data_IF_844371854714
#
_entry.id   IF_844371854714
#
_cell.length_a   1.000
_cell.length_b   1.000
_cell.length_c   1.000
_cell.angle_alpha   90.00
_cell.angle_beta   90.00
_cell.angle_gamma   90.00
#
_symmetry.space_group_name_H-M   'P 1'
#
loop_
_entity.id
_entity.type
_entity.pdbx_description
1 polymer ?
#
# COMPACT_ATOMS: atom_id res chain seq x y z
N UNK A 1 -56.54 6.48 6.99
CA UNK A 1 -55.00 6.12 7.98
C UNK A 1 -54.09 5.78 6.36
N UNK A 2 -53.12 5.74 6.30
CA UNK A 2 -52.15 5.89 5.42
C UNK A 2 -51.87 5.04 5.05
N UNK A 3 -51.80 5.14 4.01
CA UNK A 3 -50.68 3.83 2.60
C UNK A 3 -49.49 4.63 2.90
N UNK A 4 -48.42 3.78 3.34
CA UNK A 4 -47.41 3.75 3.44
C UNK A 4 -46.78 2.58 2.60
N UNK A 5 -46.33 3.03 1.16
CA UNK A 5 -45.77 2.32 0.61
C UNK A 5 -44.34 2.66 0.80
N UNK A 6 -43.79 1.73 1.70
CA UNK A 6 -42.33 1.85 1.62
C UNK A 6 -41.00 1.47 0.62
N UNK A 7 -40.96 1.62 -0.70
CA UNK A 7 -40.31 0.99 -1.24
C UNK A 7 -38.91 0.72 -1.20
N UNK A 8 -39.33 -1.00 -0.48
CA UNK A 8 -38.15 -2.16 -0.21
C UNK A 8 -37.07 -1.77 -0.78
N UNK A 9 -36.00 -1.06 -0.78
CA UNK A 9 -35.02 -0.79 -1.28
C UNK A 9 -34.06 -1.89 -2.07
N UNK A 10 -34.40 -2.96 -2.93
CA UNK A 10 -33.73 -3.59 -3.98
C UNK A 10 -32.06 -4.31 -3.55
N UNK A 11 -32.28 -5.03 -3.04
CA UNK A 11 -30.74 -6.02 -2.45
C UNK A 11 -29.97 -6.24 -3.87
N UNK A 12 -30.38 -5.82 -5.08
CA UNK A 12 -30.08 -5.95 -6.43
C UNK A 12 -29.10 -5.04 -6.58
N UNK A 13 -28.44 -4.40 -6.16
CA UNK A 13 -26.89 -3.97 -6.25
C UNK A 13 -25.75 -4.25 -5.46
N UNK A 14 -26.08 -5.48 -4.30
CA UNK A 14 -25.12 -5.22 -2.92
C UNK A 14 -23.88 -5.95 -3.63
N UNK A 15 -23.51 -6.62 -4.51
CA UNK A 15 -22.42 -7.57 -5.20
C UNK A 15 -21.42 -6.17 -6.05
N UNK A 16 -22.12 -5.53 -6.79
CA UNK A 16 -20.99 -4.51 -7.48
C UNK A 16 -21.23 -3.28 -6.40
N UNK A 17 -21.99 -3.20 -5.76
CA UNK A 17 -21.84 -1.90 -4.62
C UNK A 17 -20.60 -2.56 -3.87
N UNK A 18 -20.10 -3.70 -3.38
CA UNK A 18 -19.47 -4.04 -2.23
C UNK A 18 -17.90 -4.33 -2.94
N UNK A 19 -18.41 -5.02 -4.41
CA UNK A 19 -16.55 -4.70 -5.76
C UNK A 19 -16.51 -3.33 -5.75
N UNK A 20 -17.29 -2.40 -5.67
CA UNK A 20 -16.92 -1.17 -6.03
C UNK A 20 -16.27 -0.17 -4.66
N UNK A 21 -17.09 -0.49 -3.93
CA UNK A 21 -16.34 -0.43 -2.79
C UNK A 21 -15.37 -0.69 -2.03
N UNK A 22 -14.63 -2.09 -1.89
CA UNK A 22 -14.09 -2.80 -1.67
C UNK A 22 -12.65 -2.22 -2.64
N UNK A 23 -12.97 -2.45 -4.29
CA UNK A 23 -11.98 -1.60 -5.21
C UNK A 23 -11.77 -0.38 -5.23
N UNK A 24 -12.40 0.96 -5.05
CA UNK A 24 -12.08 2.32 -4.74
C UNK A 24 -11.27 1.90 -3.04
N UNK A 25 -11.55 1.47 -1.84
CA UNK A 25 -11.07 1.52 -0.69
C UNK A 25 -9.28 1.20 -0.79
N UNK A 26 -9.40 0.22 -1.51
CA UNK A 26 -8.15 -0.80 -1.62
C UNK A 26 -7.34 0.16 -2.76
N UNK A 27 -7.74 0.36 -3.71
CA UNK A 27 -6.96 1.43 -4.89
C UNK A 27 -6.92 2.76 -4.45
N UNK A 28 -7.28 2.98 -3.82
CA UNK A 28 -7.00 4.77 -3.04
C UNK A 28 -5.83 4.23 -1.85
N UNK A 29 -5.68 2.84 -1.08
CA UNK A 29 -4.88 3.06 0.22
C UNK A 29 -3.93 2.41 -0.78
N UNK A 30 -3.65 1.66 -1.95
CA UNK A 30 -2.50 1.10 -2.69
C UNK A 30 -2.05 2.37 -3.92
N UNK A 31 -2.50 3.15 -4.05
CA UNK A 31 -2.74 3.88 -5.22
C UNK A 31 -1.23 4.96 -5.09
N UNK A 32 0.11 4.45 -6.28
CA UNK A 32 1.25 5.21 -5.82
C UNK A 32 1.79 4.68 -4.94
N UNK A 33 1.82 3.57 -4.18
CA UNK A 33 2.57 2.57 -3.80
C UNK A 33 4.28 2.72 -4.67
N UNK A 34 5.41 2.59 -3.72
CA UNK A 34 6.61 2.80 -4.53
C UNK A 34 7.04 1.50 -5.25
N UNK A 35 5.93 0.22 -4.94
CA UNK A 35 5.84 -0.90 -5.90
C UNK A 35 5.46 -0.38 -7.45
N UNK A 36 4.07 0.29 -7.45
CA UNK A 36 3.46 0.43 -8.45
C UNK A 36 4.25 1.68 -8.79
N UNK A 37 5.37 2.17 -8.83
CA UNK A 37 6.42 3.48 -9.49
C UNK A 37 7.04 3.03 -9.75
N UNK A 38 8.07 2.38 -8.96
CA UNK A 38 9.10 1.46 -9.38
C UNK A 38 9.20 0.47 -10.88
N UNK A 39 7.77 -0.15 -10.90
CA UNK A 39 7.34 -0.60 -11.58
C UNK A 39 6.70 0.07 -13.32
N UNK A 40 6.24 1.16 -12.89
CA UNK A 40 6.34 2.58 -14.04
C UNK A 40 7.25 2.96 -14.93
N UNK A 41 8.47 2.88 -13.22
CA UNK A 41 9.56 3.60 -13.72
C UNK A 41 10.33 2.59 -14.97
N UNK A 42 10.95 1.63 -14.35
CA UNK A 42 10.94 0.48 -14.85
C UNK A 42 10.57 0.16 -16.08
N UNK A 43 9.30 0.10 -16.54
CA UNK A 43 8.70 0.07 -18.03
C UNK A 43 9.17 1.30 -18.51
N UNK A 44 8.93 2.41 -18.27
CA UNK A 44 9.09 3.88 -19.22
C UNK A 44 11.10 3.75 -19.59
N UNK A 45 12.02 3.34 -18.52
CA UNK A 45 13.38 3.41 -18.69
C UNK A 45 13.65 2.06 -20.01
N UNK A 46 12.83 0.73 -19.61
CA UNK A 46 13.54 -0.51 -20.25
C UNK A 46 12.68 -0.53 -22.15
N UNK A 47 11.55 0.65 -22.03
CA UNK A 47 10.64 0.50 -23.58
C UNK A 47 9.95 -0.74 -23.57
N UNK A 48 10.23 -2.06 -23.19
CA UNK A 48 9.35 -3.00 -22.94
C UNK A 48 8.61 -3.22 -21.92
N UNK A 49 7.62 -3.33 -22.09
CA UNK A 49 6.39 -3.16 -20.70
C UNK A 49 5.61 -4.47 -20.61
N UNK A 50 5.66 -5.64 -21.57
CA UNK A 50 5.33 -6.66 -21.42
C UNK A 50 6.47 -7.27 -20.79
N UNK A 51 7.87 -7.09 -20.51
CA UNK A 51 9.07 -7.84 -19.68
C UNK A 51 8.47 -8.00 -18.19
N UNK A 52 8.45 -6.05 -18.52
CA UNK A 52 8.62 -5.58 -16.96
C UNK A 52 7.28 -6.43 -16.36
N UNK A 53 6.13 -6.09 -16.99
CA UNK A 53 4.49 -6.68 -16.25
C UNK A 53 4.92 -8.23 -15.88
N UNK A 54 5.35 -8.91 -16.75
CA UNK A 54 5.52 -10.69 -16.16
C UNK A 54 6.97 -10.15 -15.12
N UNK A 55 8.27 -9.56 -15.38
CA UNK A 55 8.95 -10.04 -13.85
C UNK A 55 8.31 -9.43 -12.69
N UNK A 56 7.39 -8.61 -13.22
CA UNK A 56 6.72 -7.64 -11.32
C UNK A 56 5.78 -8.91 -10.97
N UNK A 57 5.14 -9.35 -12.22
CA UNK A 57 4.33 -10.43 -11.94
C UNK A 57 5.31 -11.53 -11.26
N UNK A 58 6.11 -11.80 -11.46
CA UNK A 58 7.19 -13.39 -11.05
C UNK A 58 7.09 -12.49 -9.33
N UNK A 59 7.89 -11.26 -9.76
CA UNK A 59 8.31 -11.20 -8.41
C UNK A 59 7.32 -10.76 -7.13
N UNK A 60 6.04 -10.90 -7.40
CA UNK A 60 4.91 -10.78 -6.35
C UNK A 60 5.07 -11.80 -6.02
N UNK A 61 4.43 -12.60 -7.00
CA UNK A 61 4.01 -14.22 -6.80
C UNK A 61 5.10 -14.59 -6.22
N UNK A 62 6.34 -14.26 -6.21
CA UNK A 62 7.51 -15.26 -5.45
C UNK A 62 7.34 -14.21 -4.03
N UNK A 63 7.30 -13.25 -3.77
CA UNK A 63 7.20 -12.76 -2.52
C UNK A 63 6.09 -13.05 -2.07
N UNK A 64 4.38 -13.38 -2.41
CA UNK A 64 3.44 -13.87 -1.60
C UNK A 64 3.84 -15.20 -1.36
N UNK A 65 4.44 -15.96 -2.17
CA UNK A 65 4.74 -17.59 -1.89
C UNK A 65 5.64 -17.84 -0.56
N UNK A 66 6.75 -17.01 -0.43
CA UNK A 66 7.33 -17.11 0.77
C UNK A 66 6.88 -16.49 1.75
N UNK A 67 5.75 -15.30 1.87
CA UNK A 67 5.14 -14.56 3.03
C UNK A 67 4.03 -15.84 3.36
N UNK A 68 3.50 -16.28 2.75
CA UNK A 68 2.80 -17.39 2.68
C UNK A 68 3.15 -18.81 3.59
N UNK A 69 4.44 -18.80 3.12
CA UNK A 69 4.88 -20.35 3.31
C UNK A 69 5.34 -19.98 4.90
N UNK A 70 6.44 -18.38 5.30
CA UNK A 70 7.03 -18.50 6.71
C UNK A 70 5.23 -18.40 7.27
N UNK A 71 4.24 -17.17 6.73
CA UNK A 71 2.81 -17.59 7.59
C UNK A 71 2.29 -18.46 8.08
N UNK A 72 2.38 -19.17 7.41
CA UNK A 72 1.96 -20.83 7.18
C UNK A 72 2.83 -21.67 8.82
N UNK A 73 4.00 -21.47 8.27
CA UNK A 73 5.27 -21.79 9.42
C UNK A 73 5.17 -21.52 10.70
N UNK A 74 5.02 -19.67 10.94
CA UNK A 74 4.99 -19.09 12.08
C UNK A 74 3.58 -19.82 12.46
N UNK A 75 2.80 -19.95 11.77
CA UNK A 75 1.30 -20.10 12.68
C UNK A 75 1.06 -21.95 13.04
N UNK A 76 2.18 -22.90 12.82
CA UNK A 76 2.16 -23.81 13.55
C UNK A 76 2.70 -23.82 14.11
N UNK A 77 3.82 -23.18 14.82
CA UNK A 77 4.78 -23.07 15.73
C UNK A 77 4.27 -22.11 16.72
N UNK A 78 3.58 -21.45 17.05
CA UNK A 78 3.07 -19.95 17.94
C UNK A 78 1.22 -20.24 17.68
N UNK A 79 0.74 -19.77 18.86
CA UNK A 79 -0.78 -19.85 19.05
C UNK A 79 -1.26 -18.46 18.23
N UNK A 80 -2.28 -18.64 17.66
CA UNK A 80 -2.86 -17.08 17.21
C UNK A 80 -2.64 -16.18 17.79
N UNK A 81 -3.42 -16.01 18.81
CA UNK A 81 -3.01 -14.62 20.04
C UNK A 81 -1.78 -14.04 19.84
N UNK A 82 -0.84 -14.71 19.85
CA UNK A 82 0.66 -14.07 20.00
C UNK A 82 1.24 -13.80 18.55
N UNK A 83 0.82 -14.13 17.61
CA UNK A 83 0.77 -13.92 16.32
C UNK A 83 0.44 -13.00 15.51
N UNK A 84 -1.08 -12.42 16.26
CA UNK A 84 -1.93 -11.11 16.37
C UNK A 84 -0.88 -10.17 16.87
N UNK A 85 -0.92 -10.22 18.08
CA UNK A 85 -0.16 -9.46 19.13
C UNK A 85 1.53 -8.90 18.41
N UNK A 86 2.26 -9.62 17.94
CA UNK A 86 3.39 -9.56 17.28
C UNK A 86 3.06 -9.04 16.17
N UNK A 87 2.14 -9.07 15.11
CA UNK A 87 1.69 -8.12 13.79
C UNK A 87 1.62 -7.09 14.23
N UNK A 88 0.82 -6.96 15.24
CA UNK A 88 0.40 -5.30 15.84
C UNK A 88 1.28 -4.76 16.08
N UNK A 89 2.42 -5.24 17.04
CA UNK A 89 3.67 -4.36 17.68
C UNK A 89 4.92 -4.30 16.43
N UNK A 90 4.62 -5.20 15.49
CA UNK A 90 5.57 -4.51 14.05
C UNK A 90 4.73 -3.45 13.55
N UNK A 91 3.68 -3.54 13.25
CA UNK A 91 2.96 -2.37 12.58
C UNK A 91 3.22 -0.72 13.09
N UNK A 92 3.32 -1.07 14.59
CA UNK A 92 3.03 0.20 15.33
C UNK A 92 4.71 0.47 15.34
N UNK A 93 5.82 0.15 15.52
CA UNK A 93 7.03 -0.10 15.44
C UNK A 93 7.54 0.44 13.71
N UNK A 94 6.75 0.17 12.99
CA UNK A 94 7.15 0.59 11.22
C UNK A 94 7.10 1.75 11.30
N UNK A 95 5.36 1.86 11.89
CA UNK A 95 4.79 3.24 11.42
C UNK A 95 5.56 4.18 12.01
N UNK A 96 6.34 4.47 13.60
CA UNK A 96 6.61 5.38 14.18
C UNK A 96 8.41 5.58 13.41
N UNK A 97 8.72 4.28 12.91
CA UNK A 97 10.00 4.11 12.63
C UNK A 97 10.04 5.16 11.37
N UNK A 98 8.86 4.84 10.29
CA UNK A 98 8.69 5.72 9.16
C UNK A 98 8.29 6.89 9.42
N UNK A 99 7.54 7.31 10.51
CA UNK A 99 7.40 8.62 11.26
C UNK A 99 8.09 9.65 11.59
N UNK A 100 9.38 8.49 12.21
CA UNK A 100 10.08 9.32 12.64
C UNK A 100 11.63 9.79 11.48
N UNK A 101 11.33 8.64 10.54
CA UNK A 101 12.19 8.92 9.38
C UNK A 101 11.93 10.49 8.46
N UNK A 102 10.52 10.19 8.16
CA UNK A 102 9.64 11.65 7.67
C UNK A 102 9.93 12.64 8.44
N UNK A 103 10.37 12.90 9.76
CA UNK A 103 9.89 14.29 10.77
C UNK A 103 11.81 14.56 10.29
N UNK A 104 12.59 13.61 10.33
CA UNK A 104 14.29 13.69 10.36
C UNK A 104 14.31 14.33 8.83
N UNK A 105 13.80 13.47 7.76
CA UNK A 105 14.08 14.25 6.43
C UNK A 105 14.08 15.40 6.41
N UNK A 106 12.36 15.47 6.47
CA UNK A 106 11.82 17.15 6.90
C UNK A 106 12.63 18.30 7.34
N UNK A 107 12.98 17.94 8.74
CA UNK A 107 14.42 18.68 9.61
C UNK A 107 15.01 19.19 8.92
N UNK A 108 15.93 18.26 7.71
CA UNK A 108 16.92 17.87 7.20
C UNK A 108 17.06 18.94 5.94
N UNK A 109 15.93 19.53 5.82
CA UNK A 109 15.55 20.21 4.25
C UNK A 109 15.86 21.78 4.46
N UNK A 110 16.56 22.29 5.49
CA UNK A 110 16.12 23.79 5.45
C UNK A 110 17.86 24.10 6.06
N UNK A 111 18.99 23.81 5.28
CA UNK A 111 20.05 25.12 5.32
C UNK A 111 20.56 24.98 3.81
N UNK A 112 20.19 24.72 3.14
CA UNK A 112 20.51 25.56 1.03
C UNK A 112 20.08 26.63 0.82
N UNK A 113 18.95 27.12 1.63
CA UNK A 113 18.16 28.11 1.04
C UNK A 113 19.13 29.62 1.27
N UNK A 114 20.22 29.39 2.19
CA UNK A 114 21.33 30.65 2.04
C UNK A 114 21.88 31.20 1.73
N UNK A 115 22.07 29.88 1.05
CA UNK A 115 23.69 30.31 -0.43
C UNK A 115 23.01 31.02 -1.79
N UNK A 116 22.28 31.75 -2.07
CA UNK A 116 22.19 32.07 -3.37
C UNK A 116 23.57 32.37 -3.92
N UNK A 117 23.61 32.12 -5.60
CA UNK A 117 25.10 32.47 -5.73
C UNK A 117 25.09 34.16 -6.19
N UNK A 118 25.89 34.56 -5.27
CA UNK A 118 26.50 36.33 -5.47
C UNK A 118 26.57 35.60 -7.55
N UNK A 119 26.38 36.72 -8.05
CA UNK A 119 25.68 37.13 -9.72
C UNK A 119 27.33 38.12 -9.58
N UNK A 120 28.28 37.24 -9.44
CA UNK A 120 29.77 38.55 -9.75
C UNK A 120 29.80 39.46 -11.05
N UNK A 121 30.18 40.31 -11.10
CA UNK A 121 30.08 41.35 -12.67
C UNK A 121 30.79 41.31 -13.41
#
# INVERSE_FOLDING_TARGET
MSSTSGSDNSHAGSWGAAFLTTATTVFLAELGDKTQLAALLLSAQSGQPVVVFIGASLALISSSLVGVVLGRWLASVMPAHQLERLAGLVMVALGLWLGRQAVLHLSSLHPDLLHLPQIQP
#
